data_IF_770804215000
#
_entry.id   IF_770804215000
#
_cell.length_a   1.000
_cell.length_b   1.000
_cell.length_c   1.000
_cell.angle_alpha   90.00
_cell.angle_beta   90.00
_cell.angle_gamma   90.00
#
_symmetry.space_group_name_H-M   'P 1'
#
loop_
_entity.id
_entity.type
_entity.pdbx_description
1 polymer ?
#
# COMPACT_ATOMS: atom_id res chain seq x y z
N UNK A 1 16.09 38.21 -61.64
CA UNK A 1 15.01 38.16 -62.62
C UNK A 1 14.01 37.37 -61.66
N UNK A 2 12.86 38.19 -61.62
CA UNK A 2 11.58 37.37 -61.07
C UNK A 2 11.31 37.50 -60.20
N UNK A 3 10.73 38.57 -59.32
CA UNK A 3 9.96 39.09 -57.93
C UNK A 3 8.72 38.31 -57.83
N UNK A 4 8.40 37.41 -56.82
CA UNK A 4 6.83 36.94 -56.49
C UNK A 4 6.93 37.53 -55.40
N UNK A 5 5.86 38.32 -54.95
CA UNK A 5 5.10 38.92 -53.98
C UNK A 5 4.02 37.96 -53.24
N UNK A 6 3.81 37.13 -52.72
CA UNK A 6 2.52 36.76 -52.50
C UNK A 6 1.67 37.59 -51.26
N UNK A 7 0.33 37.41 -50.82
CA UNK A 7 -0.16 38.34 -49.93
C UNK A 7 -0.02 38.14 -48.80
N UNK A 8 0.02 38.96 -47.66
CA UNK A 8 0.10 38.55 -46.63
C UNK A 8 -1.22 39.03 -45.55
N UNK A 9 -1.76 38.17 -45.30
CA UNK A 9 -3.77 38.08 -44.78
C UNK A 9 -2.98 38.95 -43.64
N UNK A 10 -3.94 40.29 -43.22
CA UNK A 10 -3.88 40.49 -42.22
C UNK A 10 -4.70 40.13 -40.65
N UNK A 11 -4.46 39.81 -40.09
CA UNK A 11 -5.82 38.90 -39.17
C UNK A 11 -6.88 40.68 -38.65
N UNK A 12 -6.54 41.26 -38.91
CA UNK A 12 -7.62 42.54 -38.80
C UNK A 12 -8.49 42.49 -39.61
N UNK A 13 -8.76 42.04 -40.91
CA UNK A 13 -9.90 42.24 -41.81
C UNK A 13 -11.05 41.45 -41.75
N UNK A 14 -11.15 40.22 -41.21
CA UNK A 14 -11.57 39.04 -41.01
C UNK A 14 -12.35 39.82 -39.54
N UNK A 15 -12.40 40.68 -39.33
CA UNK A 15 -13.40 40.71 -37.71
C UNK A 15 -14.15 42.32 -38.49
N UNK A 16 -14.42 42.84 -39.61
CA UNK A 16 -15.11 43.77 -39.91
C UNK A 16 -15.85 43.29 -40.96
N UNK A 17 -16.12 42.76 -41.64
CA UNK A 17 -17.01 41.64 -42.70
C UNK A 17 -18.68 40.73 -42.29
N UNK A 18 -18.66 40.90 -40.55
CA UNK A 18 -19.46 40.20 -39.53
C UNK A 18 -20.95 40.71 -39.44
N UNK A 19 -20.38 42.10 -39.56
CA UNK A 19 -21.49 42.88 -38.67
C UNK A 19 -22.84 43.95 -39.67
N UNK A 20 -22.63 43.46 -40.54
CA UNK A 20 -23.62 44.00 -41.49
C UNK A 20 -24.75 43.23 -42.67
N UNK A 21 -25.63 42.04 -41.91
CA UNK A 21 -26.78 41.72 -42.62
C UNK A 21 -27.45 40.96 -41.31
N UNK A 22 -28.27 41.78 -40.81
CA UNK A 22 -29.43 40.87 -40.14
C UNK A 22 -30.63 41.96 -39.23
N UNK A 23 -30.92 42.89 -39.98
CA UNK A 23 -32.01 43.70 -39.69
C UNK A 23 -33.32 43.07 -39.90
N UNK A 24 -33.90 42.41 -39.42
CA UNK A 24 -35.14 41.63 -39.53
C UNK A 24 -34.88 40.16 -39.45
N UNK A 25 -36.24 40.17 -38.26
CA UNK A 25 -36.97 39.16 -37.99
C UNK A 25 -36.16 38.07 -36.33
N UNK A 26 -36.46 37.86 -35.56
CA UNK A 26 -36.57 36.48 -34.77
C UNK A 26 -35.44 37.09 -33.82
N UNK A 27 -36.05 37.58 -32.63
CA UNK A 27 -34.89 37.64 -31.47
C UNK A 27 -35.14 36.04 -30.94
N UNK A 28 -34.24 34.71 -31.20
CA UNK A 28 -34.32 33.78 -31.35
C UNK A 28 -33.62 33.80 -29.59
N UNK A 29 -34.03 33.73 -28.33
CA UNK A 29 -33.53 33.47 -27.54
C UNK A 29 -32.38 32.10 -27.50
N UNK A 30 -31.71 32.68 -27.73
CA UNK A 30 -29.75 32.12 -27.40
C UNK A 30 -30.51 31.21 -26.00
N UNK A 31 -30.57 30.52 -25.58
CA UNK A 31 -31.01 29.75 -24.15
C UNK A 31 -29.65 29.93 -23.69
N UNK A 32 -28.90 30.33 -23.08
CA UNK A 32 -27.32 29.80 -22.65
C UNK A 32 -27.92 28.44 -22.13
N UNK A 33 -27.11 27.91 -22.76
CA UNK A 33 -27.20 26.08 -22.11
C UNK A 33 -26.28 26.27 -20.99
N UNK A 34 -26.77 26.52 -19.81
CA UNK A 34 -26.44 26.10 -18.36
C UNK A 34 -25.55 24.72 -18.61
N UNK A 35 -23.94 25.08 -18.60
CA UNK A 35 -23.22 23.94 -18.60
C UNK A 35 -24.24 22.52 -17.85
N UNK A 36 -24.43 21.52 -18.40
CA UNK A 36 -24.67 20.20 -17.58
C UNK A 36 -23.99 19.87 -16.90
N UNK A 37 -23.41 19.68 -15.95
CA UNK A 37 -22.65 19.23 -15.10
C UNK A 37 -22.86 17.55 -14.58
N UNK A 38 -23.27 16.94 -16.05
CA UNK A 38 -23.80 15.67 -15.87
C UNK A 38 -23.05 14.86 -14.71
N UNK A 39 -23.40 13.81 -14.07
CA UNK A 39 -23.02 13.72 -12.47
C UNK A 39 -22.55 13.98 -11.76
N UNK A 40 -22.63 14.84 -12.01
CA UNK A 40 -22.17 15.97 -10.46
C UNK A 40 -23.24 16.13 -8.86
N UNK A 41 -23.06 15.59 -7.85
CA UNK A 41 -23.33 15.58 -6.88
C UNK A 41 -23.72 16.85 -6.13
N UNK A 42 -24.66 17.83 -6.47
CA UNK A 42 -24.46 18.80 -6.38
C UNK A 42 -25.72 19.12 -5.20
N UNK A 43 -25.97 17.95 -4.45
CA UNK A 43 -27.06 17.76 -3.37
C UNK A 43 -26.08 17.38 -2.06
N UNK A 44 -25.01 17.01 -2.31
CA UNK A 44 -24.15 16.56 -1.13
C UNK A 44 -23.51 17.85 -0.17
N UNK A 45 -23.54 19.15 -0.58
CA UNK A 45 -23.30 20.24 0.11
C UNK A 45 -21.98 20.20 0.87
N UNK A 46 -21.05 19.75 0.14
CA UNK A 46 -19.45 19.80 0.20
C UNK A 46 -18.85 20.92 1.53
N UNK A 47 -19.07 21.80 1.06
CA UNK A 47 -18.94 22.83 2.17
C UNK A 47 -19.21 22.79 2.99
N UNK A 48 -20.87 22.18 3.70
CA UNK A 48 -21.14 21.91 5.01
C UNK A 48 -20.64 20.77 5.48
N UNK A 49 -20.44 19.60 4.70
CA UNK A 49 -20.13 18.48 5.31
C UNK A 49 -19.07 18.71 6.42
N UNK A 50 -19.47 17.57 7.56
CA UNK A 50 -18.63 17.66 8.87
C UNK A 50 -19.13 15.87 8.82
N UNK A 51 -17.77 15.49 10.08
CA UNK A 51 -17.49 14.46 10.43
C UNK A 51 -18.30 14.91 11.87
N UNK A 52 -18.76 13.39 11.94
CA UNK A 52 -20.04 13.22 13.55
C UNK A 52 -19.21 12.91 14.65
N UNK A 53 -18.83 11.42 13.87
CA UNK A 53 -17.91 10.29 14.70
C UNK A 53 -17.74 9.40 13.72
N UNK A 54 -16.27 8.88 14.60
CA UNK A 54 -15.48 7.61 14.47
C UNK A 54 -15.93 6.53 15.33
N UNK A 55 -16.09 5.17 14.21
CA UNK A 55 -15.81 4.25 15.27
C UNK A 55 -15.10 3.34 14.81
N UNK A 56 -15.13 1.67 15.45
CA UNK A 56 -14.21 0.84 14.80
C UNK A 56 -14.85 -0.72 14.74
N UNK A 57 -14.44 -1.49 14.57
CA UNK A 57 -14.51 -2.97 14.87
C UNK A 57 -13.37 -4.06 14.27
N UNK A 58 -13.37 -4.85 15.18
CA UNK A 58 -12.17 -5.35 15.38
C UNK A 58 -12.52 -7.27 14.77
N UNK A 59 -11.97 -7.32 13.72
CA UNK A 59 -12.17 -8.58 12.98
C UNK A 59 -11.35 -9.83 12.93
N UNK A 60 -11.60 -10.63 13.41
CA UNK A 60 -10.18 -11.61 13.90
C UNK A 60 -10.24 -12.86 12.44
N UNK A 61 -8.99 -12.72 11.74
CA UNK A 61 -9.34 -14.50 10.61
C UNK A 61 -7.61 -14.90 11.18
N UNK A 62 -7.76 -16.11 10.56
CA UNK A 62 -6.58 -17.06 10.79
C UNK A 62 -5.53 -16.38 10.83
N UNK A 63 -4.10 -16.46 11.64
CA UNK A 63 -2.97 -15.99 12.22
C UNK A 63 -2.82 -14.98 13.57
N UNK A 64 -1.94 -14.48 13.66
CA UNK A 64 -1.84 -13.65 14.79
C UNK A 64 -2.31 -12.53 15.19
N UNK A 65 -2.70 -11.69 13.91
CA UNK A 65 -2.91 -10.45 14.04
C UNK A 65 -4.51 -10.08 13.34
N UNK A 66 -5.81 -9.55 14.53
CA UNK A 66 -6.29 -9.31 14.34
C UNK A 66 -6.50 -7.89 13.53
N UNK A 67 -7.79 -7.65 12.39
CA UNK A 67 -7.92 -6.53 11.50
C UNK A 67 -8.92 -5.31 12.23
N UNK A 68 -8.60 -4.12 12.21
CA UNK A 68 -9.20 -3.07 12.77
C UNK A 68 -9.80 -2.31 11.68
N UNK A 69 -11.11 -2.21 11.48
CA UNK A 69 -11.66 -1.31 10.64
C UNK A 69 -12.39 -0.42 11.48
N UNK A 70 -12.02 1.04 10.50
CA UNK A 70 -12.74 2.13 10.99
C UNK A 70 -13.78 2.65 10.01
N UNK A 71 -14.41 3.36 10.86
CA UNK A 71 -16.08 4.23 10.01
C UNK A 71 -15.89 5.42 10.30
N UNK A 72 -15.78 6.49 9.45
CA UNK A 72 -15.62 8.01 9.57
C UNK A 72 -17.50 8.14 9.38
N UNK A 73 -18.22 8.88 10.77
CA UNK A 73 -19.49 9.26 9.87
C UNK A 73 -19.62 10.46 9.36
N UNK A 74 -20.75 10.81 8.98
CA UNK A 74 -20.82 12.45 8.36
C UNK A 74 -22.63 12.99 8.69
N UNK A 75 -22.37 14.01 8.70
CA UNK A 75 -23.51 14.94 9.02
C UNK A 75 -24.76 15.17 7.89
N UNK A 76 -23.99 14.51 6.59
CA UNK A 76 -25.22 14.16 5.77
C UNK A 76 -25.17 12.34 5.22
N UNK A 77 -25.20 11.58 6.53
CA UNK A 77 -25.28 9.98 6.24
C UNK A 77 -24.20 9.78 5.14
N UNK A 78 -23.30 9.83 4.83
CA UNK A 78 -22.20 9.51 3.80
C UNK A 78 -21.25 8.90 4.78
N UNK A 79 -20.51 7.86 5.12
CA UNK A 79 -19.34 7.73 5.66
C UNK A 79 -18.39 6.86 4.79
N UNK A 80 -17.08 6.99 5.65
CA UNK A 80 -16.22 6.20 4.96
C UNK A 80 -15.43 5.37 5.51
N UNK A 81 -14.66 4.33 4.87
CA UNK A 81 -13.76 3.14 5.54
C UNK A 81 -12.13 3.35 5.17
N UNK A 82 -11.80 2.74 6.94
CA UNK A 82 -10.48 2.59 6.59
C UNK A 82 -10.03 1.65 7.37
N UNK A 83 -8.96 1.28 7.18
CA UNK A 83 -8.37 -0.09 7.91
C UNK A 83 -6.85 0.32 8.32
N UNK A 84 -6.74 0.08 9.89
CA UNK A 84 -5.19 0.03 10.72
C UNK A 84 -4.57 -1.01 10.47
N UNK A 85 -3.46 -0.62 10.10
CA UNK A 85 -2.22 -1.87 9.96
C UNK A 85 -2.11 -2.75 10.79
N UNK A 86 -2.43 -3.82 10.30
CA UNK A 86 -1.87 -5.12 11.32
C UNK A 86 -0.85 -5.33 12.34
N UNK A 87 -1.47 -5.74 13.29
CA UNK A 87 -1.08 -5.97 14.38
C UNK A 87 -0.85 -4.53 15.34
N UNK A 88 -1.34 -3.26 14.98
CA UNK A 88 -1.85 -2.13 15.60
C UNK A 88 -3.02 -2.23 16.04
N UNK A 89 -3.63 -1.59 17.37
CA UNK A 89 -4.69 -1.69 17.89
C UNK A 89 -5.47 -0.36 17.63
N UNK A 90 -6.79 -0.51 17.68
CA UNK A 90 -7.54 0.45 17.71
C UNK A 90 -7.32 2.05 18.19
N UNK A 91 -6.74 1.64 18.82
CA UNK A 91 -6.36 3.29 19.73
C UNK A 91 -5.53 3.74 18.74
N UNK A 92 -4.84 3.42 17.90
CA UNK A 92 -3.91 4.45 16.95
C UNK A 92 -4.77 5.22 15.86
N UNK A 93 -6.01 4.67 16.00
CA UNK A 93 -7.15 5.36 15.35
C UNK A 93 -7.84 6.95 16.24
N UNK A 94 -8.27 5.74 17.52
CA UNK A 94 -9.48 6.62 18.23
C UNK A 94 -8.70 7.52 18.91
N UNK A 95 -7.08 7.92 19.09
CA UNK A 95 -6.89 8.79 19.80
C UNK A 95 -7.12 10.23 18.79
N UNK A 96 -7.37 9.62 17.57
CA UNK A 96 -7.53 10.91 16.48
C UNK A 96 -8.66 11.57 16.61
N UNK A 97 -9.82 10.83 16.47
CA UNK A 97 -11.12 10.94 16.81
C UNK A 97 -11.41 12.68 17.45
N UNK A 98 -11.09 13.46 17.99
CA UNK A 98 -11.46 14.48 18.93
C UNK A 98 -10.44 15.76 18.09
N UNK A 99 -9.60 15.04 17.36
CA UNK A 99 -9.06 16.10 16.01
C UNK A 99 -9.83 16.01 15.02
N UNK A 100 -10.40 15.67 14.64
CA UNK A 100 -11.47 15.29 13.09
C UNK A 100 -12.75 15.79 13.76
N UNK A 101 -13.55 15.80 14.61
CA UNK A 101 -14.89 16.08 14.86
C UNK A 101 -14.77 17.08 14.27
N UNK A 102 -16.16 17.91 13.94
CA UNK A 102 -16.20 18.91 12.83
C UNK A 102 -15.73 19.21 11.80
N UNK A 103 -14.52 18.72 11.32
CA UNK A 103 -14.55 19.19 10.46
C UNK A 103 -14.79 18.83 8.74
N UNK A 104 -14.55 19.28 7.96
CA UNK A 104 -14.60 18.52 6.63
C UNK A 104 -13.70 17.84 6.14
N UNK A 105 -14.49 16.57 5.89
CA UNK A 105 -13.68 15.17 5.88
C UNK A 105 -13.18 15.12 3.79
N UNK A 106 -13.93 16.51 3.32
CA UNK A 106 -13.07 16.84 1.88
C UNK A 106 -11.59 17.19 1.98
N UNK A 107 -11.65 18.04 3.10
CA UNK A 107 -9.62 18.52 3.29
C UNK A 107 -9.30 17.04 3.97
N UNK A 108 -8.84 16.77 2.79
CA UNK A 108 -8.11 15.28 3.17
C UNK A 108 -6.74 15.60 3.85
N UNK A 109 -5.70 16.07 2.96
CA UNK A 109 -4.66 16.61 2.93
C UNK A 109 -4.02 17.31 4.05
N UNK A 110 -5.08 18.65 4.61
CA UNK A 110 -5.26 19.29 5.92
C UNK A 110 -5.85 18.36 6.94
N UNK A 111 -6.48 17.29 7.13
CA UNK A 111 -6.64 16.36 8.23
C UNK A 111 -5.47 15.50 8.07
N UNK A 112 -4.85 15.20 7.35
CA UNK A 112 -3.71 14.41 7.20
C UNK A 112 -2.55 15.11 8.05
N UNK A 113 -2.17 16.58 7.70
CA UNK A 113 -1.01 16.92 7.85
C UNK A 113 -1.42 17.59 9.49
N UNK A 114 -2.97 17.74 10.03
CA UNK A 114 -3.29 18.02 11.32
C UNK A 114 -3.06 17.05 12.44
N UNK A 115 -3.07 15.40 11.32
CA UNK A 115 -2.97 14.28 12.44
C UNK A 115 -1.99 13.25 12.36
N UNK A 116 -1.27 13.65 11.35
CA UNK A 116 0.42 13.30 10.58
C UNK A 116 1.63 13.24 11.80
N UNK A 117 1.45 13.58 12.69
CA UNK A 117 2.74 13.47 13.83
C UNK A 117 2.22 13.13 15.00
N UNK A 118 1.11 12.42 15.01
CA UNK A 118 0.92 10.70 15.97
C UNK A 118 1.36 9.42 15.06
N UNK A 119 1.43 9.44 14.06
CA UNK A 119 2.08 8.75 13.65
C UNK A 119 2.89 7.83 13.57
N UNK A 120 4.33 8.73 14.64
CA UNK A 120 5.17 7.99 15.37
C UNK A 120 5.94 7.17 14.25
N UNK A 121 5.76 5.94 13.82
CA UNK A 121 7.28 5.10 12.95
C UNK A 121 6.56 3.59 12.96
N UNK A 122 6.47 3.37 11.94
CA UNK A 122 5.87 1.41 11.79
C UNK A 122 4.52 1.78 12.02
N UNK A 123 4.11 0.77 12.45
CA UNK A 123 2.90 -0.01 12.61
C UNK A 123 1.89 1.17 13.20
N UNK A 124 2.31 1.55 14.21
CA UNK A 124 1.90 3.04 14.80
C UNK A 124 1.00 3.99 14.05
N UNK A 125 1.63 4.61 12.66
CA UNK A 125 1.43 4.54 11.54
C UNK A 125 -0.21 4.35 11.29
N UNK A 126 -0.65 3.49 11.33
CA UNK A 126 -1.69 2.70 10.87
C UNK A 126 -3.27 3.25 11.52
N UNK A 127 -2.84 4.25 12.60
CA UNK A 127 -4.57 5.00 13.03
C UNK A 127 -4.31 5.85 12.29
N UNK A 128 -2.78 6.68 11.60
CA UNK A 128 -3.10 8.07 11.00
C UNK A 128 -3.80 7.90 9.63
N UNK A 129 -3.23 6.42 8.90
CA UNK A 129 -3.41 6.21 7.80
C UNK A 129 -4.93 5.61 7.45
N UNK A 130 -5.40 5.12 8.37
CA UNK A 130 -7.01 4.65 8.51
C UNK A 130 -8.02 5.62 8.56
N UNK A 131 -7.50 6.47 9.46
CA UNK A 131 -8.25 7.79 8.89
C UNK A 131 -8.26 8.64 7.54
N UNK A 132 -7.27 8.39 6.79
CA UNK A 132 -7.07 9.21 5.84
C UNK A 132 -7.78 8.38 4.44
N UNK A 133 -7.19 6.78 4.61
CA UNK A 133 -8.34 6.03 3.97
C UNK A 133 -9.44 6.38 4.02
N UNK A 134 -10.34 6.46 4.84
CA UNK A 134 -11.65 6.49 5.24
C UNK A 134 -12.09 8.27 4.70
N UNK A 135 -11.10 9.13 4.74
CA UNK A 135 -11.70 10.55 4.23
C UNK A 135 -11.49 10.69 2.39
N UNK A 136 -11.03 9.40 1.93
CA UNK A 136 -10.34 9.64 0.48
C UNK A 136 -11.90 8.54 0.41
N UNK A 137 -12.28 7.72 1.07
CA UNK A 137 -13.74 6.99 0.87
C UNK A 137 -14.70 8.07 0.74
N UNK A 138 -14.91 8.73 1.47
CA UNK A 138 -15.71 9.61 1.61
C UNK A 138 -15.70 11.05 0.65
N UNK A 139 -14.43 11.48 0.03
CA UNK A 139 -14.28 12.14 -0.72
C UNK A 139 -14.76 11.36 -2.05
N UNK A 140 -14.59 10.09 -2.42
CA UNK A 140 -15.00 9.91 -3.53
C UNK A 140 -16.41 9.38 -3.86
N UNK A 141 -17.31 8.91 -2.47
CA UNK A 141 -18.84 9.00 -2.93
C UNK A 141 -19.27 10.27 -2.96
N UNK A 142 -19.23 11.24 -2.28
CA UNK A 142 -19.41 12.64 -2.14
C UNK A 142 -19.15 13.57 -3.53
N UNK A 143 -18.16 13.21 -4.08
CA UNK A 143 -17.88 13.40 -6.04
C UNK A 143 -18.52 12.39 -6.68
N UNK A 144 -18.59 11.53 -6.55
CA UNK A 144 -19.10 10.36 -7.02
C UNK A 144 -18.27 10.25 -8.01
N UNK A 145 -17.00 9.83 -7.88
CA UNK A 145 -16.20 9.03 -8.46
C UNK A 145 -15.31 7.89 -8.01
N UNK A 146 -14.66 7.17 -8.46
CA UNK A 146 -13.21 6.51 -7.94
C UNK A 146 -12.28 7.26 -7.36
N UNK A 147 -11.92 6.43 -6.38
CA UNK A 147 -10.61 7.25 -5.73
C UNK A 147 -9.37 7.85 -6.71
N UNK A 148 -9.03 6.75 -7.64
CA UNK A 148 -8.19 6.68 -8.30
C UNK A 148 -8.29 8.38 -9.22
N UNK A 149 -8.92 8.73 -9.93
CA UNK A 149 -9.16 9.88 -10.34
C UNK A 149 -9.28 10.77 -9.87
N UNK A 150 -8.98 10.84 -8.60
CA UNK A 150 -8.43 11.95 -8.29
C UNK A 150 -7.06 12.59 -7.74
N UNK A 151 -6.57 11.18 -7.61
CA UNK A 151 -4.96 10.95 -7.76
C UNK A 151 -4.55 11.33 -9.28
N UNK A 152 -5.43 11.28 -10.57
CA UNK A 152 -4.44 11.81 -11.87
C UNK A 152 -5.43 10.94 -12.78
N UNK A 153 -5.92 9.76 -12.32
CA UNK A 153 -6.35 8.65 -13.27
C UNK A 153 -5.51 7.97 -13.28
N UNK A 154 -5.71 6.47 -13.94
CA UNK A 154 -5.12 5.07 -14.06
C UNK A 154 -4.09 4.85 -14.87
N UNK A 155 -2.83 4.66 -14.82
CA UNK A 155 -2.08 3.56 -15.70
C UNK A 155 -2.62 2.50 -16.04
N UNK A 156 -3.47 1.32 -15.13
CA UNK A 156 -3.84 0.15 -15.68
C UNK A 156 -4.77 -0.17 -14.95
N UNK A 157 -5.64 -0.99 -16.04
CA UNK A 157 -6.86 -1.46 -15.39
C UNK A 157 -6.99 -2.39 -14.41
N UNK A 158 -5.72 -3.01 -14.18
CA UNK A 158 -5.90 -4.09 -13.40
C UNK A 158 -4.57 -4.14 -12.69
N UNK A 159 -4.43 -4.69 -11.34
CA UNK A 159 -3.39 -4.75 -10.27
C UNK A 159 -2.53 -6.20 -10.55
N UNK A 160 -1.35 -6.35 -10.50
CA UNK A 160 -1.08 -7.38 -10.47
C UNK A 160 -0.74 -7.82 -8.86
N UNK A 161 -0.97 -8.78 -8.28
CA UNK A 161 -0.89 -9.41 -7.37
C UNK A 161 0.18 -10.80 -6.99
N UNK A 162 1.00 -10.55 -6.35
CA UNK A 162 2.32 -11.80 -5.58
C UNK A 162 1.35 -12.42 -4.28
N UNK A 163 1.72 -13.73 -4.20
CA UNK A 163 1.08 -14.39 -3.06
C UNK A 163 2.86 -14.49 -1.90
N UNK A 164 2.61 -13.70 -1.04
CA UNK A 164 3.02 -14.64 0.31
C UNK A 164 3.05 -15.55 0.36
N UNK A 165 3.63 -16.70 0.65
CA UNK A 165 3.87 -18.37 0.47
C UNK A 165 4.69 -18.97 1.98
N UNK A 166 4.01 -19.09 3.21
CA UNK A 166 4.43 -19.55 3.85
C UNK A 166 5.45 -20.30 4.16
N UNK A 167 7.11 -20.29 4.86
CA UNK A 167 7.82 -21.32 4.85
C UNK A 167 7.45 -22.55 5.29
N UNK A 168 8.72 -23.48 5.07
CA UNK A 168 8.08 -25.42 5.94
C UNK A 168 9.90 -25.43 5.66
N UNK A 169 9.89 -26.62 6.97
CA UNK A 169 11.16 -26.73 7.39
C UNK A 169 11.95 -27.95 6.10
N UNK A 170 11.07 -28.39 5.49
CA UNK A 170 11.39 -28.93 4.46
C UNK A 170 11.30 -28.17 3.34
N UNK A 171 12.49 -28.42 2.55
CA UNK A 171 12.55 -27.66 0.80
C UNK A 171 11.39 -28.21 0.12
N UNK A 172 11.67 -29.35 -0.03
CA UNK A 172 10.60 -29.96 -0.99
C UNK A 172 9.21 -29.90 -0.76
N UNK A 173 8.39 -29.78 0.52
CA UNK A 173 7.66 -29.52 0.96
C UNK A 173 7.39 -27.86 0.48
N UNK A 174 8.15 -26.69 0.43
CA UNK A 174 8.24 -25.59 0.65
C UNK A 174 7.86 -25.81 -1.14
N UNK A 175 9.01 -25.98 -2.36
CA UNK A 175 8.51 -25.87 -3.65
C UNK A 175 7.10 -26.62 -4.50
N UNK A 176 6.68 -27.42 -3.35
CA UNK A 176 5.12 -27.90 -3.84
C UNK A 176 3.91 -26.78 -3.33
N UNK A 177 4.41 -26.23 -2.43
CA UNK A 177 3.58 -25.12 -1.94
C UNK A 177 3.71 -23.89 -3.14
N UNK A 178 4.45 -23.71 -3.64
CA UNK A 178 5.06 -22.54 -4.97
C UNK A 178 4.26 -22.88 -5.97
N UNK A 179 4.29 -24.50 -5.91
CA UNK A 179 3.89 -24.85 -7.32
C UNK A 179 2.34 -25.13 -7.32
N UNK A 180 1.34 -24.70 -6.13
CA UNK A 180 0.24 -24.74 -5.58
C UNK A 180 0.04 -23.52 -5.84
N UNK A 181 0.83 -22.48 -5.87
CA UNK A 181 0.50 -20.75 -5.59
C UNK A 181 0.39 -20.76 -7.46
N UNK A 182 1.30 -21.36 -7.90
CA UNK A 182 1.43 -21.00 -9.48
C UNK A 182 0.15 -21.25 -9.98
N UNK A 183 -0.09 -22.89 -9.86
CA UNK A 183 -1.80 -23.13 -10.11
C UNK A 183 -3.12 -22.43 -10.08
N UNK A 184 -2.98 -21.61 -9.25
CA UNK A 184 -4.07 -20.57 -8.75
C UNK A 184 -3.72 -19.58 -9.46
N UNK A 185 -3.04 -19.49 -10.69
CA UNK A 185 -2.76 -18.19 -11.67
C UNK A 185 -1.89 -17.13 -11.21
N UNK A 186 -1.13 -17.27 -10.05
CA UNK A 186 -0.57 -15.94 -9.46
C UNK A 186 0.76 -16.20 -10.60
N UNK A 187 1.07 -14.85 -11.15
CA UNK A 187 2.20 -14.61 -11.91
C UNK A 187 3.76 -13.97 -11.43
N UNK A 188 3.42 -14.21 -9.88
CA UNK A 188 4.42 -13.33 -8.89
C UNK A 188 4.41 -14.05 -7.62
N UNK A 189 5.49 -14.34 -7.12
CA UNK A 189 5.41 -15.34 -5.83
C UNK A 189 6.71 -14.26 -4.97
N UNK A 190 6.16 -14.31 -3.58
CA UNK A 190 7.10 -13.94 -2.47
C UNK A 190 7.30 -15.46 -1.42
N UNK A 191 8.66 -16.00 -1.25
CA UNK A 191 8.84 -16.56 0.03
C UNK A 191 9.16 -16.05 0.93
N UNK A 192 9.04 -16.71 2.04
CA UNK A 192 9.34 -15.90 3.19
C UNK A 192 10.28 -17.21 3.57
N UNK A 193 11.61 -16.93 3.32
CA UNK A 193 12.62 -18.11 4.13
C UNK A 193 14.03 -16.88 4.68
N UNK A 194 13.84 -17.04 6.26
CA UNK A 194 14.74 -16.59 7.04
C UNK A 194 15.75 -17.59 7.49
N UNK A 195 16.50 -16.81 8.53
CA UNK A 195 17.53 -17.91 9.27
C UNK A 195 17.02 -18.78 10.30
N UNK A 196 15.32 -18.89 10.57
CA UNK A 196 14.95 -19.76 11.23
C UNK A 196 14.93 -21.04 10.58
N UNK A 197 15.02 -21.40 9.98
CA UNK A 197 15.36 -22.69 9.05
C UNK A 197 16.34 -22.82 9.22
N UNK A 198 16.98 -22.57 9.61
CA UNK A 198 18.67 -22.95 10.28
C UNK A 198 18.50 -23.39 11.78
N UNK A 199 17.97 -23.50 12.19
CA UNK A 199 17.98 -23.56 13.54
C UNK A 199 18.11 -24.90 14.23
N UNK A 200 18.88 -25.01 15.50
CA UNK A 200 19.13 -26.46 15.33
C UNK A 200 19.98 -27.02 14.83
N UNK A 201 20.48 -26.30 13.62
CA UNK A 201 21.64 -27.05 12.78
C UNK A 201 22.72 -26.59 13.00
N UNK A 202 23.88 -27.79 13.64
CA UNK A 202 25.03 -27.00 13.95
C UNK A 202 26.14 -26.63 12.71
N UNK A 203 26.66 -25.16 12.76
CA UNK A 203 27.47 -24.87 11.85
C UNK A 203 27.19 -24.54 10.83
N UNK A 204 25.63 -24.18 10.81
CA UNK A 204 25.03 -23.19 9.60
C UNK A 204 24.89 -21.35 9.91
N UNK A 205 25.24 -21.04 11.36
CA UNK A 205 25.23 -20.14 12.04
C UNK A 205 26.32 -19.77 13.21
N UNK A 206 26.91 -18.96 12.72
CA UNK A 206 28.22 -18.16 13.95
C UNK A 206 27.34 -16.85 14.49
N UNK A 207 27.80 -17.27 15.88
CA UNK A 207 27.24 -16.25 16.52
C UNK A 207 28.05 -15.97 18.07
N UNK A 208 27.97 -15.48 18.64
CA UNK A 208 28.53 -15.30 20.24
C UNK A 208 28.96 -16.55 21.44
N UNK A 209 27.50 -16.97 21.22
CA UNK A 209 27.74 -18.66 22.37
C UNK A 209 28.46 -20.14 21.03
N UNK A 210 28.45 -19.57 20.05
CA UNK A 210 29.33 -20.51 19.04
C UNK A 210 28.41 -21.16 17.86
N UNK A 211 29.12 -22.19 17.25
CA UNK A 211 28.65 -22.98 16.09
C UNK A 211 27.59 -24.45 16.27
N UNK A 212 27.72 -24.59 17.63
CA UNK A 212 27.43 -26.38 18.00
C UNK A 212 25.93 -25.88 18.01
N UNK A 213 24.87 -24.77 18.27
CA UNK A 213 23.77 -24.71 18.28
C UNK A 213 23.34 -23.36 18.69
N UNK A 214 22.31 -22.87 18.02
CA UNK A 214 21.84 -21.46 18.30
C UNK A 214 20.25 -21.27 17.95
N UNK A 215 19.78 -20.49 19.04
CA UNK A 215 18.03 -20.91 18.59
C UNK A 215 17.78 -19.05 18.45
N UNK A 216 16.58 -19.06 17.88
CA UNK A 216 16.36 -17.41 17.14
C UNK A 216 15.94 -16.46 18.18
N UNK A 217 15.16 -16.94 18.66
CA UNK A 217 15.12 -16.18 20.29
C UNK A 217 15.93 -15.83 21.34
N UNK A 218 17.08 -16.73 21.29
CA UNK A 218 18.14 -16.23 21.98
C UNK A 218 18.67 -15.42 21.59
N UNK A 219 18.38 -15.16 20.20
CA UNK A 219 19.63 -13.70 19.59
C UNK A 219 19.40 -12.43 20.12
N UNK A 220 20.07 -11.66 21.07
CA UNK A 220 19.97 -10.37 21.49
C UNK A 220 19.20 -8.84 19.98
N UNK A 221 20.41 -9.52 18.68
CA UNK A 221 19.61 -8.62 17.81
C UNK A 221 20.74 -9.25 16.41
N UNK A 222 20.21 -10.09 15.25
CA UNK A 222 20.85 -11.05 14.78
C UNK A 222 21.50 -10.21 13.83
N UNK A 223 21.30 -8.70 13.11
CA UNK A 223 22.03 -7.86 12.81
C UNK A 223 23.74 -7.45 13.34
N UNK A 224 23.64 -7.47 14.41
CA UNK A 224 24.90 -7.29 14.75
C UNK A 224 25.97 -8.93 15.66
N UNK A 225 25.13 -9.41 15.80
CA UNK A 225 25.63 -10.61 16.58
C UNK A 225 25.49 -11.97 15.50
N UNK A 226 25.06 -11.94 14.30
CA UNK A 226 24.83 -13.69 13.86
C UNK A 226 25.26 -13.35 12.15
N UNK A 227 26.56 -14.68 12.10
CA UNK A 227 26.76 -14.52 10.42
C UNK A 227 26.42 -15.67 10.08
N UNK A 228 25.80 -16.16 8.90
CA UNK A 228 25.23 -17.07 8.27
C UNK A 228 26.61 -17.90 7.90
N UNK A 229 27.59 -18.86 7.83
CA UNK A 229 28.22 -19.85 7.07
C UNK A 229 27.98 -20.48 5.87
N UNK A 230 28.99 -20.44 4.95
CA UNK A 230 28.91 -21.39 3.57
C UNK A 230 27.54 -22.12 3.94
N UNK A 231 28.10 -23.27 5.02
CA UNK A 231 27.19 -24.18 5.56
C UNK A 231 25.37 -23.95 5.20
N UNK A 232 24.97 -22.84 6.13
CA UNK A 232 24.20 -22.17 5.88
C UNK A 232 23.49 -21.63 4.55
N UNK A 233 24.68 -20.89 3.94
CA UNK A 233 24.19 -20.49 2.65
C UNK A 233 24.21 -21.48 2.02
N UNK A 234 24.58 -22.83 1.76
CA UNK A 234 24.08 -23.88 1.25
C UNK A 234 22.53 -24.19 1.37
N UNK A 235 22.34 -24.30 2.74
CA UNK A 235 21.64 -24.68 3.33
C UNK A 235 19.74 -23.79 3.05
N UNK A 236 20.48 -22.86 2.50
CA UNK A 236 18.88 -21.74 1.96
C UNK A 236 19.29 -21.61 0.86
N UNK A 237 20.16 -21.88 -0.13
CA UNK A 237 20.12 -22.21 -1.28
C UNK A 237 18.93 -23.32 -1.95
N UNK A 238 19.15 -24.80 -1.15
CA UNK A 238 18.51 -25.60 -1.17
C UNK A 238 16.92 -25.12 -1.11
N UNK A 239 16.58 -24.46 -0.37
CA UNK A 239 15.41 -24.08 -0.69
C UNK A 239 14.81 -22.97 -1.85
N UNK A 240 15.53 -22.48 -2.03
CA UNK A 240 14.89 -21.49 -3.36
C UNK A 240 15.52 -22.27 -4.23
N UNK A 241 16.41 -23.21 -4.70
CA UNK A 241 16.37 -24.28 -6.05
C UNK A 241 15.19 -24.96 -5.81
N UNK A 242 15.08 -25.62 -4.86
CA UNK A 242 13.43 -26.40 -4.53
C UNK A 242 11.89 -25.79 -5.25
N UNK A 243 11.94 -24.65 -4.95
CA UNK A 243 11.14 -23.26 -5.29
C UNK A 243 10.95 -23.36 -6.59
N UNK A 244 12.35 -23.21 -7.59
CA UNK A 244 12.56 -22.69 -9.01
C UNK A 244 12.48 -23.78 -9.41
N UNK A 245 12.75 -25.09 -9.19
CA UNK A 245 12.44 -26.15 -9.41
C UNK A 245 10.90 -26.52 -10.01
N UNK A 246 10.08 -26.27 -9.00
CA UNK A 246 8.78 -25.99 -9.04
C UNK A 246 7.83 -25.42 -9.97
N UNK A 247 8.37 -23.63 -9.89
CA UNK A 247 7.78 -22.53 -10.22
C UNK A 247 8.50 -21.81 -12.23
N UNK A 248 9.83 -22.48 -11.67
CA UNK A 248 10.78 -22.43 -13.44
C UNK A 248 11.15 -20.76 -12.98
N UNK A 249 11.70 -20.34 -14.28
CA UNK A 249 12.37 -19.09 -14.21
C UNK A 249 11.05 -18.01 -14.85
N UNK A 250 10.20 -18.09 -15.72
CA UNK A 250 9.32 -17.92 -16.43
C UNK A 250 8.49 -16.53 -15.29
N UNK A 251 8.15 -17.06 -14.11
CA UNK A 251 7.54 -16.31 -13.11
C UNK A 251 8.50 -15.87 -12.02
N UNK A 252 8.57 -14.21 -11.78
CA UNK A 252 9.74 -13.71 -10.78
C UNK A 252 8.99 -14.38 -9.48
N UNK A 253 10.19 -14.50 -8.20
CA UNK A 253 10.18 -14.84 -6.91
C UNK A 253 11.30 -13.61 -6.69
N UNK A 254 10.29 -13.81 -5.32
CA UNK A 254 11.17 -12.90 -4.68
C UNK A 254 10.97 -12.96 -2.68
N UNK A 255 11.93 -12.52 -2.08
CA UNK A 255 12.63 -13.08 -0.89
C UNK A 255 12.45 -11.89 0.37
N UNK A 256 11.74 -13.06 1.52
CA UNK A 256 11.36 -11.71 2.42
C UNK A 256 12.27 -12.55 3.89
N UNK A 257 12.04 -12.29 5.13
CA UNK A 257 12.76 -12.79 6.38
C UNK A 257 13.76 -13.38 6.89
N UNK A 258 15.02 -12.41 6.04
CA UNK A 258 16.10 -13.20 6.09
C UNK A 258 16.81 -12.77 7.59
N UNK A 259 15.97 -12.07 8.30
CA UNK A 259 16.46 -11.89 9.97
C UNK A 259 17.36 -10.90 10.40
N UNK A 260 17.47 -9.74 9.76
CA UNK A 260 18.53 -8.97 10.00
C UNK A 260 19.82 -9.08 9.88
N UNK A 261 20.38 -10.07 9.63
CA UNK A 261 21.84 -10.80 9.80
C UNK A 261 22.61 -9.95 9.36
N UNK A 262 24.49 -10.00 9.50
CA UNK A 262 25.12 -9.18 9.23
C UNK A 262 25.45 -8.73 8.43
N UNK A 263 26.04 -7.21 7.51
CA UNK A 263 26.03 -6.80 6.12
C UNK A 263 26.45 -7.68 5.33
N UNK A 264 28.11 -8.71 6.05
CA UNK A 264 28.75 -9.46 5.29
C UNK A 264 27.87 -10.97 4.56
N UNK A 265 27.01 -11.19 5.88
CA UNK A 265 26.82 -12.24 5.46
C UNK A 265 25.29 -12.22 4.30
N UNK A 266 25.07 -10.80 4.23
CA UNK A 266 23.87 -10.37 3.09
C UNK A 266 24.12 -10.52 1.99
N UNK A 267 25.26 -9.78 1.64
CA UNK A 267 26.26 -9.64 0.51
C UNK A 267 26.75 -11.13 0.04
N UNK A 268 26.89 -11.94 0.85
CA UNK A 268 27.68 -13.38 0.37
C UNK A 268 26.41 -13.94 0.27
N UNK A 269 24.93 -14.04 0.30
CA UNK A 269 23.94 -14.39 0.37
C UNK A 269 23.34 -14.16 -1.16
N UNK A 270 23.73 -12.68 -1.54
CA UNK A 270 22.95 -11.79 -2.62
C UNK A 270 23.87 -12.66 -3.43
N UNK A 271 25.15 -12.75 -3.45
CA UNK A 271 25.95 -13.44 -4.14
C UNK A 271 25.30 -14.95 -4.67
N UNK A 272 25.22 -15.57 -3.67
CA UNK A 272 25.07 -17.22 -3.11
C UNK A 272 23.41 -17.59 -4.73
N UNK A 273 22.75 -16.26 -4.30
CA UNK A 273 21.37 -16.11 -4.74
C UNK A 273 21.19 -15.80 -6.34
N UNK A 274 22.57 -15.22 -6.94
CA UNK A 274 22.64 -14.67 -8.10
C UNK A 274 21.97 -15.46 -9.18
N UNK A 275 22.69 -16.81 -9.41
CA UNK A 275 22.24 -18.46 -9.98
C UNK A 275 20.68 -18.29 -10.16
N UNK A 276 19.42 -18.00 -9.20
CA UNK A 276 18.36 -18.01 -8.99
C UNK A 276 17.65 -17.02 -9.08
N UNK A 277 17.67 -16.04 -9.97
CA UNK A 277 17.28 -14.84 -10.17
C UNK A 277 16.19 -14.25 -9.43
N UNK A 278 16.64 -14.06 -8.78
CA UNK A 278 15.42 -13.17 -7.36
C UNK A 278 15.36 -11.75 -8.04
N UNK A 279 13.78 -11.38 -7.58
CA UNK A 279 13.79 -9.66 -7.97
C UNK A 279 14.09 -9.11 -6.80
N UNK A 280 13.71 -9.50 -5.63
CA UNK A 280 14.90 -8.93 -4.31
C UNK A 280 14.84 -10.08 -3.13
N UNK A 281 15.77 -9.23 -2.18
CA UNK A 281 15.48 -9.99 -1.08
C UNK A 281 15.20 -9.19 0.09
N UNK A 282 14.39 -8.94 0.77
CA UNK A 282 13.45 -7.99 1.29
C UNK A 282 13.82 -7.66 2.97
N UNK A 283 13.96 -6.55 3.36
CA UNK A 283 13.91 -6.44 4.77
C UNK A 283 15.70 -7.00 5.43
N UNK A 284 16.75 -6.95 4.64
CA UNK A 284 17.64 -7.77 4.88
C UNK A 284 18.52 -7.22 6.12
N UNK A 285 18.47 -5.78 6.07
CA UNK A 285 18.66 -4.80 7.90
C UNK A 285 17.77 -4.30 8.48
N UNK A 286 17.65 -3.51 8.99
CA UNK A 286 17.02 -2.23 9.49
C UNK A 286 16.95 -0.96 8.72
N UNK A 287 15.98 -0.81 7.89
CA UNK A 287 15.94 -0.09 6.76
C UNK A 287 16.53 1.35 7.39
N UNK A 288 16.55 1.75 8.58
CA UNK A 288 17.39 3.09 8.80
C UNK A 288 18.51 3.00 9.34
N UNK A 289 19.48 2.24 8.42
CA UNK A 289 20.78 2.07 8.52
C UNK A 289 20.78 2.14 6.95
N UNK A 290 20.76 3.42 6.23
CA UNK A 290 21.16 3.74 4.89
C UNK A 290 22.26 3.23 4.36
N UNK A 291 23.49 3.98 4.89
CA UNK A 291 24.43 3.84 4.50
C UNK A 291 25.16 2.53 4.31
N UNK A 292 24.49 1.49 5.22
CA UNK A 292 24.84 -0.21 4.87
C UNK A 292 23.89 -0.63 3.70
N UNK A 293 22.71 -0.40 3.82
CA UNK A 293 21.70 -0.49 2.83
C UNK A 293 22.64 -0.60 1.19
N UNK A 294 23.22 0.84 1.31
CA UNK A 294 24.08 1.44 0.24
C UNK A 294 25.05 0.57 -0.25
N UNK A 295 25.67 -0.22 0.84
CA UNK A 295 26.89 -0.31 0.83
C UNK A 295 26.48 -2.12 0.14
N UNK A 296 25.60 -2.89 1.16
CA UNK A 296 24.65 -4.35 0.63
C UNK A 296 24.54 -4.11 -1.14
N UNK A 297 23.14 -3.47 -1.31
CA UNK A 297 22.53 -2.48 -2.96
C UNK A 297 24.22 -2.88 -3.79
N UNK A 298 24.90 -2.23 -3.46
CA UNK A 298 26.31 -2.07 -4.43
C UNK A 298 27.09 -2.83 -4.53
N UNK A 299 27.21 -3.97 -3.70
CA UNK A 299 27.67 -5.11 -3.69
C UNK A 299 26.90 -6.38 -4.02
N UNK A 300 25.73 -6.81 -3.89
CA UNK A 300 24.95 -7.41 -4.15
C UNK A 300 24.18 -7.61 -5.40
N UNK A 301 24.24 -8.74 -6.36
CA UNK A 301 23.99 -8.91 -7.38
C UNK A 301 22.60 -8.97 -7.52
N UNK A 302 22.05 -9.80 -6.36
CA UNK A 302 20.31 -9.93 -5.83
C UNK A 302 19.97 -8.28 -5.35
N UNK A 303 18.58 -8.08 -6.39
CA UNK A 303 18.32 -6.82 -5.72
C UNK A 303 17.86 -6.50 -4.45
N UNK A 304 17.86 -5.50 -3.72
CA UNK A 304 17.62 -5.22 -2.42
C UNK A 304 16.28 -4.18 -2.40
N UNK A 305 14.87 -4.48 -1.72
CA UNK A 305 13.67 -3.68 -1.43
C UNK A 305 13.22 -3.95 0.13
N UNK A 306 13.11 -2.56 0.61
CA UNK A 306 12.84 -1.81 2.06
C UNK A 306 11.24 -1.67 2.28
N UNK A 307 10.73 -1.48 2.78
CA UNK A 307 9.28 0.20 3.31
C UNK A 307 8.48 -0.05 4.33
N UNK A 308 7.91 -1.33 4.23
CA UNK A 308 7.08 -1.86 5.18
C UNK A 308 6.71 -1.19 6.38
N UNK A 309 7.50 -1.37 7.16
CA UNK A 309 7.47 -0.46 7.78
C UNK A 309 8.44 1.07 8.36
N UNK A 310 8.37 1.61 6.65
CA UNK A 310 8.51 3.08 6.58
C UNK A 310 7.43 4.15 6.84
N UNK A 311 7.14 4.77 7.99
CA UNK A 311 6.03 5.95 7.65
C UNK A 311 6.86 7.47 6.91
N UNK A 312 7.70 8.07 6.94
CA UNK A 312 7.87 9.17 6.54
C UNK A 312 8.37 9.18 4.85
N UNK A 313 7.72 10.06 4.07
CA UNK A 313 8.12 10.35 2.90
C UNK A 313 9.69 10.38 2.83
N UNK A 314 10.09 11.57 3.64
CA UNK A 314 11.76 11.49 3.77
C UNK A 314 12.57 10.50 3.72
N UNK A 315 11.72 9.35 4.73
CA UNK A 315 12.76 8.77 4.55
C UNK A 315 13.16 7.63 3.56
N UNK A 316 11.78 7.21 2.80
CA UNK A 316 12.23 6.83 1.13
C UNK A 316 12.86 7.60 0.52
N UNK A 317 12.58 8.95 0.66
CA UNK A 317 13.24 9.88 -0.64
C UNK A 317 14.69 9.72 -0.02
N UNK A 318 15.60 9.61 1.14
CA UNK A 318 16.69 9.38 1.43
C UNK A 318 17.36 8.01 0.72
N UNK A 319 16.55 7.01 1.11
CA UNK A 319 16.63 5.51 0.19
C UNK A 319 16.60 5.70 -1.20
N UNK A 320 15.65 6.36 -1.80
CA UNK A 320 15.80 6.66 -2.96
C UNK A 320 17.07 7.54 -3.80
N UNK A 321 17.24 8.47 -3.06
CA UNK A 321 18.12 9.58 -3.61
C UNK A 321 19.52 8.73 -3.83
N UNK A 322 19.79 8.07 -2.60
CA UNK A 322 20.98 7.63 -2.25
C UNK A 322 21.17 6.01 -2.82
N UNK A 323 20.66 5.60 -3.72
CA UNK A 323 20.61 4.40 -4.22
C UNK A 323 20.44 3.05 -3.18
N UNK A 324 19.88 3.25 -2.00
CA UNK A 324 20.47 2.43 -0.74
C UNK A 324 19.22 1.10 -1.32
N UNK A 325 18.80 1.19 -2.32
CA UNK A 325 18.20 -0.08 -2.43
C UNK A 325 17.92 -0.01 -3.75
N UNK A 326 17.27 -0.97 -4.53
CA UNK A 326 16.49 -1.24 -6.30
C UNK A 326 15.39 -0.99 -6.59
N UNK A 327 14.51 -1.02 -5.12
CA UNK A 327 12.87 -1.10 -4.96
C UNK A 327 12.64 -0.83 -3.59
N UNK A 328 11.67 -0.07 -3.66
CA UNK A 328 10.86 0.64 -2.50
C UNK A 328 9.58 -0.45 -2.41
N UNK A 329 9.05 -0.58 -0.97
CA UNK A 329 8.19 -1.64 -0.28
C UNK A 329 6.90 -1.27 0.65
N UNK A 330 6.10 0.40 0.20
CA UNK A 330 5.52 0.83 1.14
C UNK A 330 4.51 0.08 1.64
N UNK A 331 3.90 0.04 2.61
CA UNK A 331 2.65 -0.75 2.87
C UNK A 331 1.56 0.72 2.86
N UNK A 332 0.76 0.78 2.25
CA UNK A 332 -0.11 2.31 2.54
C UNK A 332 -0.68 1.96 3.87
N UNK A 333 -0.95 1.45 4.52
CA UNK A 333 -1.10 1.44 6.40
C UNK A 333 -0.57 1.92 7.27
N UNK A 334 0.67 2.21 6.44
CA UNK A 334 2.26 2.45 7.44
C UNK A 334 2.68 3.87 6.74
N UNK A 335 2.88 3.92 5.59
CA UNK A 335 3.34 5.02 4.48
C UNK A 335 2.67 6.32 4.41
N UNK A 336 1.42 6.90 5.46
CA UNK A 336 0.52 7.94 5.35
C UNK A 336 -0.93 7.77 4.04
N UNK A 337 -1.05 6.74 4.14
CA UNK A 337 -2.38 6.35 3.54
C UNK A 337 -1.99 6.68 1.93
N UNK A 338 -3.17 7.02 1.10
CA UNK A 338 -3.30 6.98 -0.13
C UNK A 338 -2.52 8.14 -1.01
N UNK A 339 -2.43 9.06 -0.29
CA UNK A 339 -2.05 10.41 -1.20
C UNK A 339 -0.35 10.31 -0.85
N UNK A 340 -0.10 10.14 0.57
CA UNK A 340 1.28 9.83 0.99
C UNK A 340 2.29 8.73 0.07
N UNK A 341 1.40 7.89 -0.28
CA UNK A 341 2.15 6.34 -0.87
C UNK A 341 1.93 6.80 -2.34
N UNK A 342 0.83 7.55 -2.58
CA UNK A 342 1.19 7.82 -4.28
C UNK A 342 2.31 9.11 -4.81
N UNK A 343 2.32 9.47 -3.60
CA UNK A 343 3.66 10.73 -3.91
C UNK A 343 5.10 10.11 -3.45
N UNK A 344 5.22 8.94 -2.67
CA UNK A 344 6.14 8.46 -2.39
C UNK A 344 6.66 7.45 -4.15
N UNK A 345 5.61 7.51 -4.46
CA UNK A 345 5.74 6.42 -6.63
C UNK A 345 6.21 7.41 -6.72
N UNK A 346 5.23 8.58 -6.90
CA UNK A 346 5.96 9.59 -7.83
C UNK A 346 7.29 10.18 -7.96
N UNK A 347 7.65 10.14 -6.42
CA UNK A 347 9.10 10.42 -5.96
C UNK A 347 10.33 9.37 -6.52
N UNK A 348 9.85 8.23 -6.22
CA UNK A 348 10.85 6.99 -6.36
C UNK A 348 11.03 7.10 -8.06
N UNK A 349 9.86 7.31 -8.96
CA UNK A 349 10.11 7.18 -10.19
C UNK A 349 11.37 8.19 -10.44
N UNK A 350 11.27 9.24 -9.99
CA UNK A 350 12.27 10.55 -10.34
C UNK A 350 13.74 9.91 -10.21
N UNK A 351 13.78 8.96 -9.23
CA UNK A 351 15.20 8.15 -9.04
C UNK A 351 15.49 6.97 -9.79
N UNK A 352 14.22 6.58 -10.21
CA UNK A 352 14.45 5.42 -11.39
C UNK A 352 14.12 4.17 -10.57
N UNK A 353 13.57 4.12 -9.20
CA UNK A 353 13.77 3.53 -8.49
C UNK A 353 11.18 2.65 -8.63
N UNK A 354 11.44 1.55 -8.65
CA UNK A 354 10.22 0.57 -8.96
C UNK A 354 9.62 0.44 -7.62
N UNK A 355 8.42 0.72 -7.56
CA UNK A 355 7.57 0.25 -6.31
C UNK A 355 6.63 -0.83 -6.47
N UNK A 356 7.01 -2.04 -5.52
CA UNK A 356 6.13 -3.04 -5.05
C UNK A 356 5.30 -2.41 -3.96
N UNK A 357 4.38 -2.93 -3.60
CA UNK A 357 3.29 -2.56 -2.10
C UNK A 357 3.11 -3.91 -1.72
N UNK A 358 3.67 -3.25 0.05
CA UNK A 358 3.03 -4.20 0.94
C UNK A 358 1.52 -4.66 1.40
N UNK A 359 0.79 -5.79 1.46
CA UNK A 359 -0.40 -5.21 2.06
C UNK A 359 -0.77 -6.74 2.78
N UNK A 360 -1.26 -6.30 3.84
CA UNK A 360 -1.78 -7.34 4.55
C UNK A 360 -3.13 -7.11 5.68
N UNK A 361 -4.18 -7.09 4.71
CA UNK A 361 -5.20 -6.84 5.70
C UNK A 361 -6.54 -6.91 5.38
N UNK A 362 -7.81 -6.79 4.89
CA UNK A 362 -9.18 -6.92 4.87
C UNK A 362 -9.26 -6.40 3.13
N UNK A 363 -10.33 -6.71 2.58
CA UNK A 363 -10.75 -6.10 1.33
C UNK A 363 -10.78 -4.17 1.56
N UNK A 364 -10.94 -3.81 2.45
CA UNK A 364 -11.39 -2.59 2.43
C UNK A 364 -9.67 -1.61 2.48
N UNK A 365 -8.26 -2.13 3.26
CA UNK A 365 -7.26 -1.58 2.70
C UNK A 365 -6.86 -2.05 1.50
N UNK A 366 -7.01 -3.47 0.92
CA UNK A 366 -6.68 -3.94 -0.69
C UNK A 366 -7.47 -2.59 -1.50
N UNK A 367 -8.74 -2.55 -1.40
CA UNK A 367 -8.90 -1.53 -2.30
C UNK A 367 -8.42 -0.29 -2.27
N UNK A 368 -7.91 0.22 -1.02
CA UNK A 368 -7.02 1.52 -1.20
C UNK A 368 -6.26 1.13 -1.62
N UNK A 369 -5.14 0.55 -1.52
CA UNK A 369 -4.02 0.32 -2.04
C UNK A 369 -4.53 -0.65 -3.60
N UNK A 370 -5.11 -0.86 -4.50
CA UNK A 370 -6.00 -1.34 -5.29
C UNK A 370 -5.72 0.36 -6.46
N UNK A 371 -6.63 1.25 -5.66
CA UNK A 371 -6.69 2.45 -6.18
C UNK A 371 -5.69 3.24 -6.40
N UNK A 372 -4.54 3.34 -5.40
CA UNK A 372 -2.97 3.94 -5.24
C UNK A 372 -2.16 3.49 -6.26
N UNK A 373 -2.16 2.08 -6.46
CA UNK A 373 -1.66 1.43 -7.56
C UNK A 373 -2.08 1.43 -8.87
N UNK A 374 -3.15 1.71 -9.22
CA UNK A 374 -3.85 1.98 -10.50
C UNK A 374 -3.70 3.27 -11.29
N UNK A 375 -3.05 4.23 -9.75
CA UNK A 375 -2.73 5.79 -9.90
C UNK A 375 -1.42 5.89 -10.47
N UNK A 376 -0.38 5.22 -9.98
CA UNK A 376 1.12 5.30 -9.26
C UNK A 376 1.56 4.25 -10.63
N UNK A 377 2.97 5.15 -11.29
CA UNK A 377 3.41 5.13 -12.67
C UNK A 377 4.18 3.90 -12.72
N UNK A 378 4.67 4.12 -11.38
CA UNK A 378 6.34 2.93 -11.65
C UNK A 378 6.33 1.84 -10.64
N UNK A 379 4.37 1.66 -10.19
CA UNK A 379 4.27 0.24 -9.67
C UNK A 379 4.36 -1.17 -10.77
N UNK A 380 4.95 -1.56 -9.46
CA UNK A 380 5.18 -3.47 -10.11
C UNK A 380 4.35 -4.23 -9.53
N UNK A 381 3.75 -4.53 -8.52
CA UNK A 381 3.13 -5.58 -7.80
C UNK A 381 2.60 -5.44 -6.34
N UNK A 382 1.23 -5.75 -6.11
CA UNK A 382 0.66 -5.49 -4.73
C UNK A 382 0.52 -7.58 -4.10
N UNK A 383 1.43 -6.71 -3.12
CA UNK A 383 1.35 -8.05 -2.04
C UNK A 383 -0.12 -8.50 -1.48
N UNK A 384 -0.26 -9.62 -0.88
CA UNK A 384 -1.28 -10.48 -0.56
C UNK A 384 -1.59 -11.34 0.42
N UNK A 385 -1.39 -11.00 1.48
CA UNK A 385 -1.34 -11.95 2.73
C UNK A 385 -2.24 -12.94 2.98
N UNK A 386 -3.77 -12.47 2.39
CA UNK A 386 -5.05 -12.54 2.71
C UNK A 386 -5.47 -14.10 1.75
N UNK A 387 -4.93 -14.50 0.70
CA UNK A 387 -5.74 -15.28 -0.26
C UNK A 387 -5.81 -17.21 0.55
N UNK A 388 -5.17 -17.38 1.90
CA UNK A 388 -5.89 -18.76 2.40
C UNK A 388 -6.81 -17.99 3.54
N UNK A 389 -7.27 -16.60 3.48
CA UNK A 389 -8.40 -16.75 4.51
C UNK A 389 -9.75 -16.57 3.91
N UNK A 390 -10.27 -18.00 3.93
CA UNK A 390 -11.76 -18.49 2.77
C UNK A 390 -12.82 -17.49 2.94
N UNK A 391 -12.94 -16.57 4.22
CA UNK A 391 -14.25 -15.93 4.11
C UNK A 391 -13.80 -13.98 3.40
N UNK A 392 -12.21 -14.22 3.12
CA UNK A 392 -11.65 -12.30 2.82
C UNK A 392 -12.53 -12.06 2.24
N UNK A 393 -12.85 -12.44 1.10
CA UNK A 393 -13.62 -11.53 -0.18
C UNK A 393 -15.26 -11.50 0.42
N UNK A 394 -15.53 -12.02 0.83
CA UNK A 394 -16.92 -11.89 1.47
C UNK A 394 -16.94 -11.53 3.02
N UNK A 395 -16.10 -10.24 3.24
CA UNK A 395 -16.23 -9.45 4.08
C UNK A 395 -16.82 -8.27 3.23
N UNK A 396 -16.72 -7.75 1.99
CA UNK A 396 -17.46 -6.75 1.55
C UNK A 396 -18.24 -7.45 0.34
N UNK A 397 -19.22 -6.18 -0.20
CA UNK A 397 -19.79 -6.16 -1.55
C UNK A 397 -19.82 -5.30 -2.14
N UNK A 398 -20.30 -5.20 -3.79
CA UNK A 398 -20.26 -4.61 -4.54
C UNK A 398 -19.10 -4.31 -5.52
N UNK A 399 -18.57 -5.33 -5.14
CA UNK A 399 -17.31 -5.49 -6.46
C UNK A 399 -17.64 -7.34 -6.94
N UNK A 400 -16.79 -7.58 -8.11
CA UNK A 400 -16.71 -8.70 -8.61
C UNK A 400 -15.83 -9.35 -7.88
N UNK A 401 -16.12 -11.37 -7.69
CA UNK A 401 -15.84 -11.75 -7.28
C UNK A 401 -15.54 -13.15 -7.90
N UNK A 402 -14.50 -13.77 -8.27
CA UNK A 402 -13.40 -13.81 -7.03
C UNK A 402 -12.47 -12.30 -7.05
N UNK A 403 -12.54 -11.27 -5.78
CA UNK A 403 -11.75 -10.15 -6.53
C UNK A 403 -10.47 -10.41 -7.00
N UNK A 404 -9.47 -11.59 -6.51
CA UNK A 404 -8.27 -11.64 -6.84
C UNK A 404 -8.37 -12.67 -8.12
N UNK A 405 -8.25 -12.49 -9.22
CA UNK A 405 -8.60 -13.42 -10.33
C UNK A 405 -7.02 -13.61 -11.12
N UNK A 406 -6.91 -15.09 -11.28
CA UNK A 406 -5.79 -14.97 -12.07
C UNK A 406 -4.50 -14.12 -11.66
N UNK A 407 -4.20 -14.24 -10.27
CA UNK A 407 -3.27 -13.06 -9.90
C UNK A 407 -3.31 -12.22 -10.41
N UNK A 408 -4.54 -11.02 -10.47
CA UNK A 408 -5.36 -9.71 -10.94
C UNK A 408 -6.38 -9.58 -9.80
N UNK A 409 -6.05 -8.05 -9.43
CA UNK A 409 -7.23 -7.40 -9.08
C UNK A 409 -8.22 -6.26 -10.21
N UNK A 410 -9.15 -6.58 -10.87
CA UNK A 410 -9.81 -4.99 -11.52
C UNK A 410 -9.87 -4.28 -10.70
N UNK A 411 -9.37 -3.11 -11.36
CA UNK A 411 -9.61 -1.74 -10.17
C UNK A 411 -10.81 -1.20 -10.74
N UNK A 412 -11.80 -1.06 -9.27
CA UNK A 412 -13.36 -0.58 -9.33
C UNK A 412 -13.45 0.68 -9.53
N UNK A 413 -14.79 0.65 -10.86
CA UNK A 413 -15.13 2.30 -11.38
C UNK A 413 -16.28 2.57 -10.09
N UNK A 414 -16.61 1.94 -9.32
CA UNK A 414 -17.54 2.79 -8.77
C UNK A 414 -17.12 3.68 -7.31
N UNK A 415 -17.69 4.63 -6.83
CA UNK A 415 -17.66 5.68 -6.31
C UNK A 415 -16.45 5.14 -4.81
N UNK A 416 -15.75 6.33 -4.54
CA UNK A 416 -15.20 5.49 -3.24
C UNK A 416 -14.02 4.56 -3.35
N UNK A 417 -13.71 3.92 -2.90
CA UNK A 417 -13.41 2.53 -2.30
C UNK A 417 -13.67 1.58 -3.34
N UNK A 418 -15.11 2.19 -3.99
CA UNK A 418 -15.63 0.77 -4.83
C UNK A 418 -16.43 -0.50 -4.56
N UNK A 419 -16.46 -0.34 -2.55
CA UNK A 419 -16.80 -1.55 -1.91
C UNK A 419 -18.24 -1.16 -0.80
N UNK A 420 -18.78 -2.10 -0.59
CA UNK A 420 -19.25 -1.97 0.75
C UNK A 420 -19.55 -2.91 1.76
N UNK A 421 -19.35 -2.79 2.88
CA UNK A 421 -19.37 -3.76 3.66
C UNK A 421 -20.45 -5.02 3.89
N UNK A 422 -20.35 -6.01 3.90
CA UNK A 422 -20.65 -6.89 4.57
C UNK A 422 -21.23 -7.48 5.75
N UNK A 423 -22.03 -6.55 6.44
CA UNK A 423 -22.37 -6.46 7.99
C UNK A 423 -22.69 -7.90 8.63
N UNK A 424 -22.74 -8.90 7.55
CA UNK A 424 -23.28 -10.33 8.65
C UNK A 424 -22.28 -11.02 8.46
N UNK A 425 -21.59 -11.17 7.61
CA UNK A 425 -20.16 -11.81 7.13
C UNK A 425 -19.18 -11.50 8.59
N UNK A 426 -19.26 -9.78 8.49
CA UNK A 426 -18.39 -9.14 9.57
C UNK A 426 -18.60 -9.39 10.83
N UNK A 427 -20.04 -9.34 11.29
CA UNK A 427 -20.71 -9.57 12.54
C UNK A 427 -19.58 -11.62 12.91
N UNK A 428 -19.80 -12.21 12.03
CA UNK A 428 -19.10 -13.39 12.09
C UNK A 428 -17.66 -13.54 12.65
N UNK A 429 -16.76 -12.62 12.54
CA UNK A 429 -15.83 -12.57 12.78
C UNK A 429 -15.61 -11.43 13.50
N UNK A 430 -16.18 -11.14 14.03
CA UNK A 430 -15.85 -9.88 15.40
C UNK A 430 -14.79 -10.70 16.01
N UNK A 431 -13.95 -9.72 17.05
CA UNK A 431 -13.17 -10.14 18.11
C UNK A 431 -14.44 -10.27 19.19
N UNK A 432 -14.43 -11.33 19.76
CA UNK A 432 -14.88 -11.13 21.01
C UNK A 432 -14.72 -10.60 22.23
N UNK A 433 -15.85 -9.83 22.87
CA UNK A 433 -15.79 -8.78 23.49
C UNK A 433 -15.62 -7.52 23.25
N UNK A 434 -15.44 -7.38 21.75
CA UNK A 434 -15.40 -6.13 20.95
C UNK A 434 -17.17 -5.81 20.51
N UNK A 435 -17.70 -4.52 20.16
CA UNK A 435 -18.54 -4.05 19.55
C UNK A 435 -18.57 -3.74 17.84
N UNK A 436 -19.75 -3.99 17.03
CA UNK A 436 -19.29 -3.71 15.23
C UNK A 436 -19.86 -2.11 15.58
N UNK A 437 -18.98 -1.20 15.24
CA UNK A 437 -18.89 0.16 15.25
C UNK A 437 -20.19 1.03 16.03
N UNK A 438 -19.43 0.60 17.37
CA UNK A 438 -20.17 0.88 18.52
C UNK A 438 -19.89 2.05 18.35
N UNK A 439 -20.68 3.26 18.93
CA UNK A 439 -20.51 4.41 19.93
C UNK A 439 -19.20 4.82 20.59
N UNK A 440 -18.89 5.57 20.41
CA UNK A 440 -17.20 5.70 21.08
C UNK A 440 -16.86 7.38 22.09
N UNK A 441 -18.00 7.38 22.90
CA UNK A 441 -18.04 9.10 23.08
C UNK A 441 -16.86 8.98 24.11
N UNK A 442 -15.90 8.04 24.58
CA UNK A 442 -14.54 8.30 25.26
C UNK A 442 -13.93 8.83 24.27
N UNK A 443 -13.52 8.72 23.47
CA UNK A 443 -13.07 9.64 22.20
C UNK A 443 -12.93 10.98 21.76
N UNK A 444 -14.19 10.88 22.29
CA UNK A 444 -14.73 12.35 21.82
C UNK A 444 -13.86 13.82 22.43
N UNK A 445 -13.13 13.78 23.10
CA UNK A 445 -12.52 14.86 23.98
C UNK A 445 -11.41 14.50 24.82
N UNK A 446 -10.57 13.07 23.99
CA UNK A 446 -9.53 12.78 24.67
C UNK A 446 -8.13 14.02 23.81
N UNK A 447 -7.87 14.68 24.97
CA UNK A 447 -6.72 15.80 24.57
C UNK A 447 -5.48 15.02 25.32
N UNK A 448 -4.48 14.82 24.78
CA UNK A 448 -2.95 14.45 25.59
C UNK A 448 -2.65 16.24 25.67
N UNK A 449 -1.85 16.22 26.70
CA UNK A 449 -0.74 17.50 27.01
C UNK A 449 -0.10 18.10 25.59
N UNK A 450 -0.12 17.13 24.74
CA UNK A 450 0.78 17.45 23.44
C UNK A 450 0.03 18.43 23.12
N UNK A 451 -1.16 17.84 22.67
CA UNK A 451 -2.34 19.26 21.90
C UNK A 451 -1.94 20.53 22.14
N UNK A 452 -1.46 21.39 23.34
CA UNK A 452 -0.97 22.52 23.49
C UNK A 452 0.17 22.51 23.05
N UNK A 453 0.97 21.75 22.74
CA UNK A 453 2.75 22.08 22.44
C UNK A 453 2.51 21.93 20.68
N UNK A 454 1.88 21.28 20.42
CA UNK A 454 1.54 21.13 18.58
C UNK A 454 0.11 21.39 17.75
N UNK A 455 -0.70 21.93 18.51
CA UNK A 455 -1.64 22.68 18.47
C UNK A 455 -1.75 24.02 17.52
#
# INVERSE_FOLDING_TARGET
MMNSSGPRFNRRSLLKSSVALLAGGAVSQIAEAEPEFQNANLASGPSSLKITDMRYAVIVKPGPSPCVLIRIDTNQGVYGLGEVRDIAGPQYAMVLKSRILGENPLRVDYLFQKIAQFGGGARQAGGVCAVEMALWDIAGKVYNIPIYQMLGGKWRDEIRIYADTTESEDPAEYGRRAKERKAMGLTWMKMDLGINVLEGMPGTVMQPSGLDKWELREQPHPFLATEVTDKGIDRLCEYVAAVRDNIGYDMPLSMDHLGHIGVKSVIRLGKAYEKFNLEWMEDVIPWYYTDLLKEISAASPTPILTGEDIYKFEDFETLCREHAVDKIHPDLATSGGILQTHRIGDMAFRYGVPMAMHFAGTPVSCMANVHCAAATRNFLALENHSLDVPFWQDLVTGIEKPIVNKGYIKVPETPGLGIALNDDELKRHLKPGTGYFEPTPMWDEVQSWDDALFS
#
